data_IF_228507359657
#
_entry.id   IF_228507359657
#
_cell.length_a   1.000
_cell.length_b   1.000
_cell.length_c   1.000
_cell.angle_alpha   90.00
_cell.angle_beta   90.00
_cell.angle_gamma   90.00
#
_symmetry.space_group_name_H-M   'P 1'
#
loop_
_entity.id
_entity.type
_entity.pdbx_description
1 polymer ?
#
# COMPACT_ATOMS: atom_id res chain seq x y z
N UNK A 1 7.86 10.90 14.15
CA UNK A 1 8.77 10.23 13.74
C UNK A 1 10.10 10.22 13.75
N UNK A 2 11.16 9.48 13.35
CA UNK A 2 12.40 9.03 12.20
C UNK A 2 12.45 7.66 12.10
N UNK A 3 13.63 7.56 11.08
CA UNK A 3 13.37 6.20 10.67
C UNK A 3 15.38 5.58 11.38
N UNK A 4 15.71 5.09 12.37
CA UNK A 4 16.67 5.02 12.73
C UNK A 4 17.27 3.23 12.40
N UNK A 5 18.26 3.06 12.10
CA UNK A 5 18.83 1.56 11.25
C UNK A 5 18.02 0.89 10.66
N UNK A 6 17.32 1.40 9.89
CA UNK A 6 16.30 0.91 8.87
C UNK A 6 14.82 0.75 9.48
N UNK A 7 14.75 1.20 10.83
CA UNK A 7 13.69 1.15 11.55
C UNK A 7 12.77 2.35 12.14
N UNK A 8 11.27 2.54 12.04
CA UNK A 8 10.77 3.66 12.27
C UNK A 8 10.61 3.59 13.68
N UNK A 9 11.00 4.74 14.29
CA UNK A 9 11.00 5.25 16.09
C UNK A 9 10.35 6.30 15.93
N UNK A 10 8.93 6.13 17.34
CA UNK A 10 8.25 6.76 17.57
C UNK A 10 8.65 8.23 17.82
N UNK A 11 7.54 9.47 18.54
CA UNK A 11 8.37 10.84 18.63
C UNK A 11 8.38 10.28 20.63
N UNK A 12 8.47 9.59 21.14
CA UNK A 12 9.05 9.43 22.35
C UNK A 12 9.86 8.55 22.36
N UNK A 13 10.85 8.22 21.45
CA UNK A 13 12.00 7.58 21.30
C UNK A 13 11.76 6.40 21.33
N UNK A 14 11.13 5.51 21.14
CA UNK A 14 11.00 4.24 21.39
C UNK A 14 10.88 3.71 20.05
N UNK A 15 11.04 2.27 19.90
CA UNK A 15 10.63 1.85 18.24
C UNK A 15 9.30 1.49 18.30
N UNK A 16 8.81 1.48 16.98
CA UNK A 16 7.30 1.09 16.61
C UNK A 16 7.43 -0.09 16.89
N UNK A 17 6.35 -1.04 17.07
CA UNK A 17 6.00 -2.31 16.99
C UNK A 17 6.43 -3.26 15.78
N UNK A 18 7.56 -4.20 16.28
CA UNK A 18 8.18 -4.87 15.34
C UNK A 18 7.91 -6.41 15.62
N UNK A 19 7.68 -6.99 14.52
CA UNK A 19 7.38 -8.64 14.37
C UNK A 19 7.82 -8.93 13.45
N UNK A 20 9.09 -9.50 13.21
CA UNK A 20 10.14 -9.64 11.97
C UNK A 20 9.42 -10.99 11.27
N UNK A 21 9.41 -10.63 10.17
CA UNK A 21 8.43 -11.46 9.01
C UNK A 21 9.63 -12.41 8.39
N UNK A 22 9.50 -13.85 7.86
CA UNK A 22 10.36 -14.77 7.72
C UNK A 22 10.22 -14.82 6.12
N UNK A 23 9.22 -14.01 5.58
CA UNK A 23 8.97 -13.87 3.94
C UNK A 23 9.34 -12.63 3.47
N UNK A 24 10.98 -12.47 3.46
CA UNK A 24 12.30 -11.81 3.35
C UNK A 24 13.33 -12.25 2.86
N UNK A 25 14.32 -11.46 2.21
CA UNK A 25 15.33 -12.29 1.75
C UNK A 25 16.41 -11.02 1.53
N UNK A 26 17.34 -11.06 0.93
CA UNK A 26 18.37 -10.05 1.33
C UNK A 26 18.65 -8.61 0.87
N UNK A 27 19.43 -7.75 1.37
CA UNK A 27 19.61 -6.25 1.47
C UNK A 27 19.06 -5.39 -0.03
N UNK A 28 18.48 -4.68 0.28
CA UNK A 28 18.09 -3.92 -1.17
C UNK A 28 18.64 -2.44 -0.69
N UNK A 29 18.62 -1.28 -2.23
CA UNK A 29 18.84 -0.43 -1.78
C UNK A 29 17.54 -0.23 -2.66
N UNK A 30 16.20 1.03 -1.89
CA UNK A 30 15.28 0.60 -2.08
C UNK A 30 14.92 1.91 -3.41
N UNK A 31 14.47 1.89 -4.22
CA UNK A 31 13.82 2.97 -5.11
C UNK A 31 12.38 3.76 -5.43
N UNK A 32 11.48 2.95 -4.94
CA UNK A 32 10.10 3.38 -5.06
C UNK A 32 9.64 2.75 -3.76
N UNK A 33 8.35 3.48 -3.39
CA UNK A 33 7.42 3.04 -2.73
C UNK A 33 6.00 2.36 -3.23
N UNK A 34 5.57 1.25 -2.42
CA UNK A 34 4.47 0.56 -3.11
C UNK A 34 3.52 0.23 -2.09
N UNK A 35 1.77 1.12 -2.37
CA UNK A 35 0.91 0.89 -1.75
C UNK A 35 -0.03 -0.27 -1.88
N UNK A 36 -0.40 -0.95 -0.59
CA UNK A 36 -0.97 -2.00 -0.69
C UNK A 36 -2.68 -1.60 0.13
N UNK A 37 -3.34 -2.98 -0.08
CA UNK A 37 -4.63 -3.24 1.03
C UNK A 37 -4.21 -4.66 1.37
N UNK A 38 -4.95 -5.28 2.78
CA UNK A 38 -4.62 -6.41 3.06
C UNK A 38 -5.38 -7.21 2.75
N UNK A 39 -7.00 -6.53 2.12
CA UNK A 39 -7.83 -7.40 2.39
C UNK A 39 -8.20 -8.71 3.55
N UNK A 40 -7.25 -8.86 4.88
CA UNK A 40 -7.88 -9.15 5.99
C UNK A 40 -9.04 -8.33 6.53
N UNK A 41 -9.14 -9.16 7.50
CA UNK A 41 -10.43 -8.59 8.81
C UNK A 41 -9.63 -7.77 9.48
N UNK A 42 -8.29 -7.69 9.90
CA UNK A 42 -8.21 -7.11 10.82
C UNK A 42 -6.36 -6.79 10.63
N UNK A 43 -5.15 -5.49 11.31
CA UNK A 43 -4.51 -5.17 11.33
C UNK A 43 -3.41 -6.68 12.06
N UNK A 44 -3.80 -6.80 12.99
CA UNK A 44 -3.34 -8.20 13.38
C UNK A 44 -3.34 -9.37 12.76
N UNK A 45 -4.76 -9.64 12.25
CA UNK A 45 -4.39 -10.83 11.49
C UNK A 45 -3.95 -10.57 10.35
N UNK A 46 -3.64 -9.33 9.48
CA UNK A 46 -2.80 -9.71 8.55
C UNK A 46 -1.68 -9.65 8.65
N UNK A 47 -0.78 -9.10 10.08
CA UNK A 47 0.26 -9.00 10.63
C UNK A 47 0.57 -10.89 10.71
N UNK A 48 0.00 -11.45 11.53
CA UNK A 48 0.17 -12.72 11.68
C UNK A 48 0.11 -13.21 10.55
N UNK A 49 -0.59 -13.50 9.59
CA UNK A 49 -1.01 -13.99 8.04
C UNK A 49 0.47 -13.95 7.35
N UNK A 50 1.38 -12.54 7.35
CA UNK A 50 2.54 -12.53 7.21
C UNK A 50 3.77 -12.66 7.66
N UNK A 51 3.81 -13.03 8.89
CA UNK A 51 4.81 -13.29 9.64
C UNK A 51 4.50 -14.78 9.64
N UNK A 52 3.55 -16.07 8.53
CA UNK A 52 3.58 -17.18 8.07
C UNK A 52 4.42 -17.56 7.28
N UNK A 53 5.26 -18.21 7.39
CA UNK A 53 6.27 -18.85 6.38
C UNK A 53 5.42 -19.40 5.07
N UNK A 54 4.38 -19.95 5.61
CA UNK A 54 3.65 -20.65 4.43
C UNK A 54 2.65 -19.59 3.49
N UNK A 55 2.74 -18.15 4.19
CA UNK A 55 1.94 -17.11 3.37
C UNK A 55 3.05 -16.86 2.21
N UNK A 56 4.45 -17.13 2.14
CA UNK A 56 5.31 -16.34 0.94
C UNK A 56 4.48 -15.05 0.53
N UNK A 57 4.51 -13.87 1.49
CA UNK A 57 4.03 -12.87 1.15
C UNK A 57 4.36 -11.87 2.54
N UNK A 58 4.65 -11.07 2.44
CA UNK A 58 4.96 -9.84 3.55
C UNK A 58 4.90 -8.34 2.55
N UNK A 59 4.59 -7.58 3.55
CA UNK A 59 5.20 -6.00 3.56
C UNK A 59 6.20 -5.62 4.59
N UNK A 60 6.98 -4.63 4.06
CA UNK A 60 7.63 -3.74 5.47
C UNK A 60 6.87 -2.91 6.63
N UNK A 61 5.82 -2.47 6.14
CA UNK A 61 5.21 -2.25 7.76
C UNK A 61 3.71 -2.44 7.12
N UNK A 62 2.43 -2.55 8.33
CA UNK A 62 1.62 -2.96 8.17
C UNK A 62 0.93 -1.47 8.95
N UNK A 63 -0.21 -0.47 8.44
CA UNK A 63 -0.70 0.49 9.10
C UNK A 63 -2.16 -0.26 9.28
N UNK A 64 -3.15 -0.02 10.64
CA UNK A 64 -3.97 -0.53 11.11
C UNK A 64 -5.04 0.97 10.76
N UNK A 65 -6.24 0.27 10.83
CA UNK A 65 -7.13 1.63 10.83
C UNK A 65 -7.55 2.70 11.81
N UNK A 66 -6.82 2.78 12.86
CA UNK A 66 -6.52 3.27 14.10
C UNK A 66 -5.57 4.20 13.92
N UNK A 67 -4.71 3.74 12.42
CA UNK A 67 -3.27 4.54 12.41
C UNK A 67 -2.17 3.63 13.27
N UNK A 68 -2.33 2.76 14.04
CA UNK A 68 -1.21 2.19 14.76
C UNK A 68 -0.28 1.13 13.27
N UNK A 69 0.92 1.41 14.12
CA UNK A 69 2.18 0.67 13.06
C UNK A 69 2.72 -0.18 13.09
N UNK A 70 2.83 -1.33 12.63
CA UNK A 70 3.94 -2.56 12.61
C UNK A 70 4.80 -2.45 12.14
N UNK A 71 6.13 -2.28 11.92
CA UNK A 71 7.19 -2.79 11.04
C UNK A 71 7.16 -4.32 11.09
N UNK A 72 7.20 -5.03 10.14
CA UNK A 72 7.44 -6.72 9.98
C UNK A 72 9.18 -6.93 8.77
N UNK A 73 9.48 -5.33 8.28
CA UNK A 73 11.09 -5.84 8.11
C UNK A 73 11.90 -4.99 8.02
N UNK A 74 12.94 -4.57 8.21
CA UNK A 74 13.36 -3.31 7.96
C UNK A 74 13.91 -2.81 6.55
N UNK A 75 13.51 -1.53 6.28
CA UNK A 75 12.99 -0.94 5.06
C UNK A 75 14.46 -1.18 3.89
N UNK A 76 15.60 -1.84 4.82
CA UNK A 76 16.83 -2.07 3.16
C UNK A 76 16.51 -3.86 3.61
N UNK A 77 15.55 -4.39 3.50
CA UNK A 77 15.57 -5.42 3.21
C UNK A 77 14.36 -5.86 2.59
N UNK A 78 14.67 -7.07 1.38
CA UNK A 78 13.44 -7.44 0.12
C UNK A 78 12.46 -8.08 1.30
N UNK A 79 11.32 -7.57 1.22
CA UNK A 79 9.98 -7.87 1.96
C UNK A 79 9.38 -8.69 0.41
N UNK A 80 8.86 -9.38 0.35
CA UNK A 80 7.53 -10.16 -0.47
C UNK A 80 6.36 -9.94 -0.82
N UNK A 81 6.17 -8.73 -1.45
CA UNK A 81 4.99 -7.85 -1.38
C UNK A 81 4.54 -7.18 -2.76
N UNK A 82 5.70 -7.33 -3.72
CA UNK A 82 4.81 -7.39 -4.83
C UNK A 82 4.69 -7.94 -6.31
N UNK A 83 5.11 -9.64 -5.94
CA UNK A 83 5.45 -10.29 -6.83
C UNK A 83 5.44 -10.07 -7.85
N UNK A 84 5.27 -10.83 -9.10
CA UNK A 84 5.57 -10.56 -10.29
C UNK A 84 5.31 -9.36 -10.92
N UNK A 85 5.51 -8.30 -10.85
CA UNK A 85 5.80 -6.86 -11.32
C UNK A 85 6.67 -6.37 -12.04
N UNK A 86 6.43 -5.41 -12.81
CA UNK A 86 7.38 -4.46 -13.58
C UNK A 86 6.98 -2.73 -13.52
N UNK A 87 8.11 -1.65 -13.03
CA UNK A 87 8.08 -0.55 -13.61
C UNK A 87 9.62 0.26 -14.03
N UNK A 88 9.12 0.94 -14.97
CA UNK A 88 10.54 2.45 -15.11
C UNK A 88 11.95 1.01 -15.80
N UNK A 89 11.62 -0.07 -16.38
CA UNK A 89 12.80 -0.62 -16.86
C UNK A 89 12.99 -2.07 -15.63
N UNK A 90 12.55 -1.40 -14.34
CA UNK A 90 12.39 -2.63 -13.46
C UNK A 90 11.40 -3.88 -13.09
N UNK A 91 12.11 -5.39 -12.90
CA UNK A 91 10.86 -6.09 -12.98
C UNK A 91 11.36 -6.72 -11.60
N UNK A 92 10.35 -7.64 -10.99
CA UNK A 92 10.65 -8.03 -9.34
C UNK A 92 10.68 -7.04 -8.72
N UNK A 93 9.60 -6.02 -8.54
CA UNK A 93 9.97 -4.82 -7.76
C UNK A 93 9.76 -5.21 -6.17
N UNK A 94 9.98 -6.90 -5.71
CA UNK A 94 10.45 -6.74 -4.20
C UNK A 94 11.80 -5.85 -3.64
N UNK A 95 13.01 -6.43 -5.03
CA UNK A 95 14.01 -6.00 -4.89
C UNK A 95 14.36 -4.58 -5.06
N UNK A 96 13.74 -3.59 -4.76
CA UNK A 96 13.48 -2.50 -5.50
C UNK A 96 12.56 -1.58 -4.76
N UNK A 97 11.59 -1.96 -4.17
CA UNK A 97 10.87 -1.45 -3.38
C UNK A 97 10.53 -1.71 -1.87
N UNK A 98 9.81 -0.56 -1.07
CA UNK A 98 9.26 -0.48 0.24
C UNK A 98 7.74 -0.69 -0.08
N UNK A 99 6.93 -1.47 0.78
CA UNK A 99 5.37 -2.22 0.69
C UNK A 99 5.42 -1.65 1.91
N UNK A 100 4.25 -1.48 1.93
CA UNK A 100 3.21 -1.00 2.65
C UNK A 100 1.75 -1.27 2.58
N UNK A 101 1.58 -2.12 3.97
CA UNK A 101 -0.04 -2.65 3.72
C UNK A 101 -0.64 -1.85 4.66
N UNK A 102 -2.47 -1.34 4.25
CA UNK A 102 -3.05 -0.76 5.03
C UNK A 102 -4.18 -1.91 5.40
N UNK A 103 -4.55 -1.66 6.55
CA UNK A 103 -5.85 -2.65 7.26
C UNK A 103 -6.87 -2.14 6.01
N UNK A 104 -6.98 -2.44 5.23
CA UNK A 104 -8.62 -2.63 4.60
C UNK A 104 -9.14 -3.29 3.50
N UNK A 105 -10.38 -3.68 3.51
CA UNK A 105 -10.89 -5.08 2.55
C UNK A 105 -10.61 -5.24 1.39
N UNK A 106 -10.13 -3.69 0.83
CA UNK A 106 -10.41 -3.73 -0.39
C UNK A 106 -12.17 -3.61 -1.49
N UNK A 107 -11.59 -4.19 -1.84
CA UNK A 107 -12.98 -4.70 -2.85
C UNK A 107 -14.31 -5.35 -2.22
N UNK A 108 -15.86 -4.53 -2.61
CA UNK A 108 -16.72 -5.06 -1.58
C UNK A 108 -17.56 -5.61 -2.65
N UNK A 109 -18.93 -6.80 -2.09
CA UNK A 109 -19.78 -7.50 -3.14
C UNK A 109 -20.90 -7.20 -2.28
N UNK A 110 -21.85 -6.77 -2.76
CA UNK A 110 -23.21 -6.87 -2.75
C UNK A 110 -24.00 -7.57 -2.01
N UNK A 111 -24.72 -8.04 -0.89
CA UNK A 111 -24.92 -9.40 -0.52
C UNK A 111 -26.75 -9.29 -0.08
N UNK A 112 -27.83 -8.79 -0.12
CA UNK A 112 -28.47 -8.47 0.25
C UNK A 112 -28.65 -6.71 0.22
N UNK A 113 -28.54 -5.98 2.05
CA UNK A 113 -28.35 -5.35 2.40
C UNK A 113 -27.35 -4.67 2.82
N UNK A 114 -25.86 -5.76 2.68
CA UNK A 114 -24.57 -5.48 2.85
C UNK A 114 -23.72 -5.44 2.23
N UNK A 115 -22.61 -4.94 2.52
CA UNK A 115 -21.39 -5.02 1.43
C UNK A 115 -20.36 -6.00 2.44
N UNK A 116 -19.65 -7.22 1.46
CA UNK A 116 -19.09 -8.44 2.19
C UNK A 116 -17.71 -8.21 1.67
N UNK A 117 -17.02 -8.58 2.27
CA UNK A 117 -15.28 -8.78 1.68
C UNK A 117 -15.40 -10.13 1.09
N UNK A 118 -14.88 -10.36 0.06
CA UNK A 118 -14.56 -12.07 -0.49
C UNK A 118 -14.04 -12.90 0.35
N UNK A 119 -12.42 -11.75 0.54
CA UNK A 119 -11.69 -12.30 1.60
C UNK A 119 -11.97 -12.80 2.89
N UNK A 120 -12.19 -11.84 3.73
CA UNK A 120 -12.06 -12.06 5.06
C UNK A 120 -14.06 -12.34 5.82
N UNK A 121 -14.67 -13.09 4.63
CA UNK A 121 -16.31 -12.95 4.81
C UNK A 121 -17.11 -11.46 5.84
N UNK A 122 -16.35 -10.50 5.94
CA UNK A 122 -16.61 -9.71 6.83
C UNK A 122 -18.11 -8.43 6.26
N UNK A 123 -19.09 -7.77 7.17
CA UNK A 123 -19.91 -7.07 6.56
C UNK A 123 -19.23 -5.96 6.92
N UNK A 124 -19.75 -4.80 5.75
CA UNK A 124 -19.58 -3.57 5.92
C UNK A 124 -20.45 -2.59 6.07
N UNK A 125 -20.72 -1.34 6.64
CA UNK A 125 -21.97 -0.57 6.18
C UNK A 125 -21.63 -0.02 5.21
N UNK A 126 -23.20 0.93 4.45
CA UNK A 126 -23.27 1.44 3.45
C UNK A 126 -22.30 2.56 3.80
N UNK A 127 -21.89 3.67 4.99
CA UNK A 127 -21.08 4.36 5.44
C UNK A 127 -19.90 4.58 5.29
N UNK A 128 -18.89 3.48 4.81
CA UNK A 128 -17.90 2.53 5.00
C UNK A 128 -17.42 2.47 3.76
N UNK A 129 -18.27 2.44 2.49
CA UNK A 129 -18.33 2.07 1.21
C UNK A 129 -17.98 3.22 -0.11
N UNK A 130 -17.21 3.53 -0.77
CA UNK A 130 -17.14 4.49 -1.80
C UNK A 130 -17.80 3.26 -3.05
N UNK A 131 -18.91 3.88 -3.90
CA UNK A 131 -18.52 3.26 -5.38
C UNK A 131 -17.56 3.71 -6.14
N UNK A 132 -17.29 3.03 -7.00
CA UNK A 132 -16.35 3.36 -8.23
C UNK A 132 -15.46 2.82 -8.75
N UNK A 133 -15.12 3.03 -10.32
CA UNK A 133 -14.43 1.91 -11.09
C UNK A 133 -13.50 1.82 -10.53
N UNK A 134 -12.59 0.63 -11.00
CA UNK A 134 -11.09 0.80 -10.92
C UNK A 134 -10.35 1.25 -12.22
N UNK A 135 -8.97 1.97 -11.79
CA UNK A 135 -8.71 2.56 -12.97
C UNK A 135 -8.17 1.56 -14.50
N UNK A 136 -7.94 0.30 -13.88
CA UNK A 136 -7.49 -0.56 -14.72
C UNK A 136 -9.03 -1.61 -15.52
N UNK A 137 -10.33 -1.36 -14.83
CA UNK A 137 -11.50 -1.54 -15.37
C UNK A 137 -11.54 -1.68 -17.06
N UNK A 138 -12.33 -1.91 -17.81
CA UNK A 138 -12.98 -1.71 -19.30
C UNK A 138 -14.07 -0.27 -19.16
N UNK A 139 -13.46 0.47 -20.60
CA UNK A 139 -15.05 1.72 -20.16
C UNK A 139 -16.14 0.48 -20.17
N UNK A 140 -17.42 1.15 -19.38
CA UNK A 140 -18.74 0.96 -19.43
C UNK A 140 -18.64 -0.47 -18.17
N UNK A 141 -17.58 -0.72 -17.79
CA UNK A 141 -17.23 -1.52 -16.20
C UNK A 141 -18.71 -0.87 -15.16
N UNK A 142 -19.70 -1.08 -14.75
CA UNK A 142 -20.46 -0.65 -13.74
C UNK A 142 -19.45 -1.12 -12.38
N UNK A 143 -19.79 0.79 -11.43
CA UNK A 143 -18.87 0.71 -10.39
C UNK A 143 -19.13 -0.35 -9.72
N UNK A 144 -18.05 -0.72 -8.79
CA UNK A 144 -18.24 -1.34 -7.54
C UNK A 144 -17.90 -0.81 -5.83
N UNK A 145 -18.68 -1.44 -4.88
CA UNK A 145 -18.15 -0.97 -3.60
C UNK A 145 -16.86 -1.36 -3.35
N UNK A 146 -15.84 -0.07 -3.12
CA UNK A 146 -14.79 -0.15 -1.77
C UNK A 146 -14.67 0.26 -0.68
N UNK A 147 -13.67 -0.58 0.22
CA UNK A 147 -13.73 -0.13 1.25
C UNK A 147 -12.92 1.25 1.44
N UNK A 148 -13.62 2.21 2.18
CA UNK A 148 -13.11 3.41 2.72
C UNK A 148 -11.68 3.29 3.47
N UNK A 149 -10.68 3.97 3.09
CA UNK A 149 -9.99 4.25 4.55
C UNK A 149 -9.99 5.10 5.50
N UNK A 150 -9.73 4.83 6.86
CA UNK A 150 -10.23 6.43 7.13
C UNK A 150 -8.98 7.26 7.43
N UNK A 151 -9.35 8.63 7.91
CA UNK A 151 -8.63 9.68 7.97
C UNK A 151 -7.24 9.42 8.78
N UNK A 152 -6.88 8.60 10.01
CA UNK A 152 -5.86 8.79 10.76
C UNK A 152 -4.77 7.75 10.10
N UNK A 153 -5.59 6.64 9.46
CA UNK A 153 -4.41 5.67 8.42
C UNK A 153 -3.80 6.43 7.68
N UNK A 154 -4.79 7.21 6.48
CA UNK A 154 -4.12 8.30 5.23
C UNK A 154 -3.22 9.06 5.83
N UNK A 155 -3.82 9.87 7.11
CA UNK A 155 -2.24 10.44 8.13
C UNK A 155 -0.83 10.05 8.59
N UNK A 156 -1.41 8.65 9.02
CA UNK A 156 -0.34 7.98 9.18
C UNK A 156 0.91 7.12 8.14
N UNK A 157 0.30 6.95 6.99
CA UNK A 157 0.74 6.61 5.90
C UNK A 157 1.56 7.64 5.14
N UNK A 158 0.92 9.03 5.39
CA UNK A 158 1.33 9.60 4.35
C UNK A 158 2.67 10.35 5.33
N UNK A 159 2.89 10.37 7.01
CA UNK A 159 3.80 10.94 7.77
C UNK A 159 4.89 9.87 7.70
N UNK A 160 4.81 8.65 7.34
CA UNK A 160 5.71 7.43 7.18
C UNK A 160 6.33 7.62 5.62
N UNK A 161 5.43 8.00 4.75
CA UNK A 161 5.73 8.14 3.16
C UNK A 161 6.85 9.03 2.99
N UNK A 162 6.45 10.30 3.85
CA UNK A 162 7.40 11.32 3.93
C UNK A 162 9.07 11.52 4.48
N UNK A 163 9.16 10.59 5.27
CA UNK A 163 9.96 9.90 6.07
C UNK A 163 10.79 8.92 5.09
N UNK A 164 10.22 7.77 4.49
CA UNK A 164 10.79 6.87 3.69
C UNK A 164 11.56 7.98 2.36
N UNK A 165 10.69 8.91 2.15
CA UNK A 165 11.16 9.77 0.90
C UNK A 165 12.29 10.58 0.99
N UNK A 166 12.14 11.11 2.35
CA UNK A 166 14.03 11.53 2.49
C UNK A 166 14.61 11.33 2.96
N UNK A 167 14.52 9.66 3.34
CA UNK A 167 15.27 8.49 4.03
C UNK A 167 16.37 8.12 2.55
N UNK A 168 15.54 7.64 1.78
CA UNK A 168 15.89 6.55 0.74
C UNK A 168 16.18 7.20 -0.76
N UNK A 169 15.77 8.86 -0.74
CA UNK A 169 15.52 9.27 -1.65
C UNK A 169 14.90 8.58 -3.31
N UNK A 170 13.33 7.96 -2.57
CA UNK A 170 12.94 7.38 -3.40
C UNK A 170 12.32 8.25 -4.70
N UNK A 171 12.66 7.39 -5.75
CA UNK A 171 12.39 7.97 -6.95
C UNK A 171 10.25 7.83 -7.54
N UNK A 172 9.35 7.30 -6.75
CA UNK A 172 8.10 7.21 -6.96
C UNK A 172 7.71 6.31 -5.79
N UNK A 173 6.36 6.77 -6.18
CA UNK A 173 5.34 6.14 -5.36
C UNK A 173 4.49 5.84 -6.13
N UNK A 174 3.72 4.59 -5.46
CA UNK A 174 3.28 3.79 -6.71
C UNK A 174 2.42 2.73 -6.24
N UNK A 175 0.85 2.85 -6.53
CA UNK A 175 0.18 1.19 -6.48
C UNK A 175 0.41 0.12 -6.63
N UNK A 176 -0.20 -1.18 -5.86
CA UNK A 176 0.43 -2.25 -6.31
C UNK A 176 -0.20 -2.60 -7.78
N UNK A 177 -1.04 -1.78 -8.28
CA UNK A 177 -2.44 -1.86 -9.45
C UNK A 177 -1.63 -1.42 -10.80
N UNK A 178 -0.51 -0.16 -10.64
CA UNK A 178 0.65 0.16 -11.09
C UNK A 178 1.52 -1.20 -11.59
N UNK A 179 2.23 -1.35 -10.99
CA UNK A 179 3.04 -2.54 -11.41
C UNK A 179 2.89 -3.70 -11.49
N UNK A 180 1.61 -3.75 -11.42
CA UNK A 180 0.97 -5.19 -11.91
C UNK A 180 -0.46 -5.33 -12.30
N UNK A 181 -0.67 -4.90 -13.57
CA UNK A 181 -2.07 -4.48 -13.95
C UNK A 181 -2.71 -5.44 -14.53
N UNK A 182 -4.09 -5.88 -14.10
CA UNK A 182 -5.00 -7.09 -14.37
C UNK A 182 -4.60 -8.11 -13.47
N UNK A 183 -3.25 -8.09 -12.63
CA UNK A 183 -3.28 -8.81 -11.32
C UNK A 183 -3.23 -8.18 -10.36
N UNK A 184 -3.51 -6.93 -10.42
CA UNK A 184 -4.02 -6.70 -8.72
C UNK A 184 -4.66 -4.97 -9.05
N UNK A 185 -4.91 -5.19 -7.49
CA UNK A 185 -6.34 -3.80 -7.53
C UNK A 185 -5.70 -3.25 -6.37
N UNK A 186 -4.84 -3.60 -5.76
CA UNK A 186 -4.96 -2.87 -4.39
C UNK A 186 -3.37 -1.83 -4.83
N UNK A 187 -3.77 -0.22 -4.22
CA UNK A 187 -4.78 0.28 -3.51
C UNK A 187 -6.02 0.36 -3.43
N UNK A 188 -6.11 0.49 -4.88
CA UNK A 188 -7.87 0.72 -5.46
C UNK A 188 -8.30 2.31 -5.27
N UNK A 189 -9.37 2.21 -5.79
CA UNK A 189 -10.09 3.87 -5.98
C UNK A 189 -10.33 4.36 -4.53
N UNK A 190 -10.39 4.10 -3.57
CA UNK A 190 -10.61 4.66 -2.68
C UNK A 190 -9.27 4.94 -1.67
N UNK A 191 -8.32 4.44 -2.24
CA UNK A 191 -6.95 4.92 -1.42
C UNK A 191 -6.96 6.43 -2.74
N UNK A 192 -6.59 7.87 -1.88
CA UNK A 192 -6.41 9.13 -2.55
C UNK A 192 -4.94 9.33 -3.55
N UNK A 193 -4.83 8.08 -4.34
CA UNK A 193 -3.06 7.80 -4.36
C UNK A 193 -2.52 9.11 -5.71
N UNK A 194 -3.32 10.03 -6.11
CA UNK A 194 -2.99 11.11 -6.74
C UNK A 194 -2.80 12.31 -5.62
N UNK A 195 -3.29 12.87 -5.08
CA UNK A 195 -3.16 13.62 -3.97
C UNK A 195 -1.78 12.84 -2.91
N UNK A 196 -1.64 11.95 -2.35
CA UNK A 196 -0.52 11.26 -1.69
C UNK A 196 0.70 11.19 -2.43
N UNK A 197 0.64 11.12 -3.89
CA UNK A 197 1.57 10.83 -4.62
C UNK A 197 2.07 12.38 -4.63
N UNK A 198 1.38 13.30 -4.94
CA UNK A 198 1.86 14.75 -5.30
C UNK A 198 2.66 15.28 -3.80
N UNK A 199 1.87 14.72 -2.85
CA UNK A 199 1.95 15.32 -1.24
C UNK A 199 3.43 14.60 -1.27
N UNK A 200 3.63 13.47 -1.49
CA UNK A 200 5.11 12.65 -1.44
C UNK A 200 6.10 13.61 -2.10
N UNK A 201 5.76 13.61 -3.41
CA UNK A 201 7.32 14.00 -4.29
C UNK A 201 7.09 15.76 -4.24
N UNK A 202 6.42 16.21 -3.30
CA UNK A 202 6.52 17.69 -3.13
C UNK A 202 5.70 18.14 -4.38
N UNK A 203 4.54 17.72 -5.05
CA UNK A 203 4.22 18.33 -6.22
C UNK A 203 2.90 19.29 -5.48
N UNK A 204 2.58 20.57 -5.87
CA UNK A 204 1.45 21.28 -5.95
C UNK A 204 0.07 19.99 -6.36
N UNK A 205 -0.38 19.81 -7.20
CA UNK A 205 -1.53 18.84 -7.57
C UNK A 205 -0.64 17.79 -8.86
N UNK A 206 -1.36 16.44 -8.54
CA UNK A 206 -0.96 15.65 -9.55
C UNK A 206 -2.37 14.86 -10.60
N UNK A 207 -2.71 15.68 -11.21
CA UNK A 207 -3.79 15.72 -11.54
C UNK A 207 -3.26 14.96 -13.06
N UNK A 208 -4.14 14.20 -13.54
CA UNK A 208 -4.59 13.50 -15.15
C UNK A 208 -3.52 13.60 -15.57
N UNK A 209 -3.69 15.20 -16.18
CA UNK A 209 -2.75 15.43 -17.25
C UNK A 209 -1.28 15.88 -16.99
N UNK A 210 -1.09 15.77 -15.59
CA UNK A 210 0.33 15.62 -15.26
C UNK A 210 1.11 14.52 -15.49
N UNK A 211 0.24 13.54 -15.23
CA UNK A 211 0.52 11.82 -15.47
C UNK A 211 0.86 11.44 -16.65
N UNK A 212 -0.34 11.92 -17.52
CA UNK A 212 0.41 11.58 -19.46
C UNK A 212 1.36 12.18 -19.91
N UNK A 213 1.69 13.64 -19.69
CA UNK A 213 3.35 14.09 -19.84
C UNK A 213 4.25 13.91 -19.39
N UNK A 214 4.33 13.42 -18.57
CA UNK A 214 5.71 12.75 -17.81
C UNK A 214 5.78 10.71 -18.57
N UNK A 215 4.33 10.34 -18.88
CA UNK A 215 4.98 9.20 -19.00
C UNK A 215 5.11 9.58 -20.37
N UNK A 216 4.57 10.43 -21.40
CA UNK A 216 5.48 10.26 -22.64
C UNK A 216 6.86 10.92 -22.87
N UNK A 217 7.95 11.28 -21.72
CA UNK A 217 8.79 12.29 -21.95
C UNK A 217 9.91 10.80 -21.21
N UNK A 218 9.34 9.48 -20.76
CA UNK A 218 10.22 8.36 -20.79
C UNK A 218 10.19 7.32 -21.74
N UNK A 219 9.12 7.66 -23.09
CA UNK A 219 9.37 6.51 -24.26
C UNK A 219 10.77 6.92 -24.87
#
# INVERSE_FOLDING_TARGET
>A
MKIQNHRLIADDGKPVSYVETPNKSGVMTPEFLIMHYTAGSSAEGSVAWMCNPAAKAAAHLVIGRDGSLTQLAAFNRVAWHAGKSVWAGRSGLNGFSIGIELDNAGKLERSGNRWISAVSKRAYPDDDVMMANHKNDRSGTPPIGWHEYSEVQLEAATQVGLLLMKKYSLKDVLGHEDIAPGRKTDPGPAFPMASFRARLLGRADDTMEHYITLSLIHI
#
